data_IF_920714796751
#
_entry.id   IF_920714796751
#
_cell.length_a   1.000
_cell.length_b   1.000
_cell.length_c   1.000
_cell.angle_alpha   90.00
_cell.angle_beta   90.00
_cell.angle_gamma   90.00
#
_symmetry.space_group_name_H-M   'P 1'
#
loop_
_entity.id
_entity.type
_entity.pdbx_description
1 polymer ?
#
# COMPACT_ATOMS: atom_id res chain seq x y z
N UNK A 1 -7.30 4.77 25.52
CA UNK A 1 -6.60 5.14 24.87
C UNK A 1 -7.29 6.06 23.41
N UNK A 2 -6.84 7.23 23.22
CA UNK A 2 -7.43 8.30 22.18
C UNK A 2 -6.29 8.10 21.20
N UNK A 3 -6.67 7.76 20.04
CA UNK A 3 -5.60 6.91 19.09
C UNK A 3 -4.83 8.27 18.55
N UNK A 4 -5.82 9.05 17.81
CA UNK A 4 -5.43 10.32 16.99
C UNK A 4 -4.73 10.77 18.18
N UNK A 5 -4.29 11.41 19.12
CA UNK A 5 -3.61 11.89 20.13
C UNK A 5 -2.44 11.05 20.59
N UNK A 6 -2.59 10.31 20.66
CA UNK A 6 -0.95 8.55 20.56
C UNK A 6 -0.22 8.79 19.26
N UNK A 7 -1.16 9.08 18.56
CA UNK A 7 -0.77 9.68 17.25
C UNK A 7 -0.16 10.03 16.31
N UNK A 8 -0.30 11.51 17.55
CA UNK A 8 0.50 12.67 17.01
C UNK A 8 1.38 13.11 17.41
N UNK A 9 2.22 12.23 18.73
CA UNK A 9 3.33 12.29 19.31
C UNK A 9 4.23 11.07 18.17
N UNK A 10 5.70 11.20 18.03
CA UNK A 10 6.52 10.50 18.28
C UNK A 10 6.34 8.87 18.22
N UNK A 11 6.08 8.52 17.54
CA UNK A 11 5.92 6.66 17.80
C UNK A 11 7.53 5.84 17.56
N UNK A 12 7.65 5.11 18.31
CA UNK A 12 8.87 3.35 17.63
C UNK A 12 7.62 2.54 17.55
N UNK A 13 8.31 1.42 17.28
CA UNK A 13 7.59 0.14 16.85
C UNK A 13 6.98 -0.26 18.12
N UNK A 14 7.49 -0.29 19.59
CA UNK A 14 7.07 -0.56 20.53
C UNK A 14 5.70 0.16 20.78
N UNK A 15 5.25 1.25 20.57
CA UNK A 15 4.01 1.92 20.57
C UNK A 15 3.14 1.95 19.80
N UNK A 16 3.50 1.22 18.21
CA UNK A 16 2.55 0.47 16.97
C UNK A 16 2.22 -1.20 17.86
N UNK A 17 2.90 -1.85 18.18
CA UNK A 17 2.61 -3.00 19.04
C UNK A 17 1.93 -2.93 20.28
N UNK A 18 1.77 -1.97 20.81
CA UNK A 18 1.15 -1.41 22.02
C UNK A 18 -0.82 -0.92 21.28
N UNK A 19 -0.51 -0.20 20.32
CA UNK A 19 -1.84 0.24 19.03
C UNK A 19 -2.37 -0.74 18.81
N UNK A 20 -1.58 -1.88 18.24
CA UNK A 20 -2.25 -3.29 17.23
C UNK A 20 -2.79 -3.78 18.75
N UNK A 21 -2.25 -4.03 19.96
CA UNK A 21 -2.88 -4.65 21.13
C UNK A 21 -4.07 -4.05 21.05
N UNK A 22 -4.44 -3.07 21.47
CA UNK A 22 -5.36 -2.23 21.64
C UNK A 22 -6.63 -2.21 21.58
N UNK A 23 -6.42 -2.64 19.64
CA UNK A 23 -7.31 -1.89 18.69
C UNK A 23 -7.42 -3.38 18.22
N UNK A 24 -7.14 -4.80 18.44
CA UNK A 24 -7.00 -6.31 18.20
C UNK A 24 -8.57 -7.05 18.26
N UNK A 25 -9.29 -6.44 19.33
CA UNK A 25 -10.33 -7.67 18.77
C UNK A 25 -11.83 -6.56 18.94
N UNK A 26 -11.62 -5.26 18.38
CA UNK A 26 -12.41 -4.11 18.35
C UNK A 26 -12.08 -3.33 16.60
N UNK A 27 -13.51 -3.64 16.43
CA UNK A 27 -13.48 -3.22 15.02
C UNK A 27 -13.88 -2.00 14.85
N UNK A 28 -14.56 -1.10 15.55
CA UNK A 28 -14.68 -0.12 15.95
C UNK A 28 -13.53 1.14 15.92
N UNK A 29 -12.24 -0.03 16.86
CA UNK A 29 -10.96 1.01 17.02
C UNK A 29 -10.20 0.95 15.46
N UNK A 30 -10.18 -0.42 14.94
CA UNK A 30 -9.75 -0.52 13.62
C UNK A 30 -10.25 0.65 12.61
N UNK A 31 -11.24 0.46 12.39
CA UNK A 31 -11.60 1.64 11.84
C UNK A 31 -11.46 3.22 11.89
N UNK A 32 -11.01 3.55 13.16
CA UNK A 32 -10.99 4.47 13.94
C UNK A 32 -9.64 4.93 13.11
N UNK A 33 -8.60 3.88 13.55
CA UNK A 33 -7.24 3.93 12.93
C UNK A 33 -7.30 4.16 11.40
N UNK A 34 -8.04 3.31 10.79
CA UNK A 34 -7.86 3.71 9.28
C UNK A 34 -8.21 4.73 8.83
N UNK A 35 -9.50 5.71 9.48
CA UNK A 35 -10.57 6.52 9.38
C UNK A 35 -8.70 7.96 9.79
N UNK A 36 -7.68 7.44 10.65
CA UNK A 36 -6.69 8.49 10.57
C UNK A 36 -5.73 8.74 9.49
N UNK A 37 -5.67 7.79 8.75
CA UNK A 37 -4.81 7.46 7.43
C UNK A 37 -5.15 8.82 6.32
N UNK A 38 -6.28 9.03 6.55
CA UNK A 38 -6.66 10.37 5.78
C UNK A 38 -6.76 11.93 6.64
N UNK A 39 -6.51 11.52 7.81
CA UNK A 39 -5.88 12.94 8.37
C UNK A 39 -5.32 14.04 7.73
N UNK A 40 -6.01 15.16 8.72
CA UNK A 40 -5.34 16.62 7.83
C UNK A 40 -3.46 16.68 8.30
N UNK A 41 -3.21 16.20 9.47
CA UNK A 41 -1.66 15.97 10.17
C UNK A 41 -1.23 15.06 9.38
N UNK A 42 -0.16 15.44 8.85
CA UNK A 42 0.29 14.75 8.23
C UNK A 42 1.30 13.47 9.19
N UNK A 43 1.37 13.29 10.26
CA UNK A 43 1.87 12.59 11.54
C UNK A 43 0.93 11.71 11.53
N UNK A 44 0.25 12.52 12.09
CA UNK A 44 -1.03 11.41 12.50
C UNK A 44 -1.25 10.18 11.23
N UNK A 45 -1.71 10.98 9.86
CA UNK A 45 -1.73 10.12 8.86
C UNK A 45 -0.79 8.99 8.45
N UNK A 46 1.04 9.58 8.49
CA UNK A 46 1.80 8.65 8.70
C UNK A 46 1.65 7.26 9.26
N UNK A 47 1.38 7.89 10.81
CA UNK A 47 1.92 6.85 12.08
C UNK A 47 0.74 5.81 12.06
N UNK A 48 -0.51 6.10 12.00
CA UNK A 48 -2.10 5.70 11.30
C UNK A 48 -1.63 4.44 9.92
N UNK A 49 -0.69 5.28 9.03
CA UNK A 49 -0.68 3.80 7.38
C UNK A 49 0.47 3.14 8.39
N UNK A 50 1.56 3.39 9.39
CA UNK A 50 2.13 2.80 9.66
C UNK A 50 1.60 1.39 10.57
N UNK A 51 0.97 2.03 11.36
CA UNK A 51 0.06 0.65 12.44
C UNK A 51 -0.38 -0.12 11.50
N UNK A 52 -1.34 0.43 9.95
CA UNK A 52 -1.59 -0.50 8.98
C UNK A 52 -1.15 -1.23 8.38
N UNK A 53 0.24 -1.26 8.60
CA UNK A 53 1.56 -1.91 7.51
C UNK A 53 1.67 -3.49 8.52
N UNK A 54 1.11 -3.17 9.95
CA UNK A 54 1.53 -3.94 11.28
C UNK A 54 0.76 -5.18 11.39
N UNK A 55 -1.05 -4.53 10.15
CA UNK A 55 -1.73 -5.65 10.40
C UNK A 55 -1.50 -6.93 10.59
N UNK A 56 -2.74 -7.61 11.35
CA UNK A 56 -2.17 -9.17 11.23
C UNK A 56 -2.80 -9.66 10.20
N UNK A 57 -2.99 -10.99 9.44
CA UNK A 57 -3.65 -11.61 8.22
C UNK A 57 -5.45 -11.52 8.02
N UNK A 58 -6.04 -11.35 9.46
CA UNK A 58 -6.96 -11.23 9.77
C UNK A 58 -7.75 -9.40 9.12
N UNK A 59 -6.63 -8.72 9.21
CA UNK A 59 -7.16 -7.29 10.13
C UNK A 59 -6.59 -6.82 7.62
N UNK A 60 -5.85 -7.27 7.08
CA UNK A 60 -5.49 -7.24 5.69
C UNK A 60 -6.67 -7.96 5.14
N UNK A 61 -7.43 -8.76 5.66
CA UNK A 61 -8.61 -9.53 5.16
C UNK A 61 -9.68 -8.35 4.78
N UNK A 62 -9.69 -7.90 6.23
CA UNK A 62 -11.26 -7.13 6.61
C UNK A 62 -10.53 -4.95 5.26
N UNK A 63 -9.32 -4.83 5.61
CA UNK A 63 -8.90 -3.97 5.00
C UNK A 63 -9.02 -4.35 3.48
N UNK A 64 -9.07 -5.89 2.81
CA UNK A 64 -9.18 -5.38 1.26
C UNK A 64 -10.73 -5.28 0.84
N UNK A 65 -11.40 -5.44 1.27
CA UNK A 65 -12.65 -4.31 1.36
C UNK A 65 -13.13 -2.63 1.39
N UNK A 66 -11.74 -2.29 1.05
CA UNK A 66 -11.37 -0.70 1.22
C UNK A 66 -10.57 -0.41 0.36
N UNK A 67 -10.06 -1.76 -0.83
CA UNK A 67 -8.69 -1.49 -1.69
C UNK A 67 -8.70 -0.48 -2.70
N UNK A 68 -10.28 0.07 -2.98
CA UNK A 68 -10.31 1.03 -4.22
C UNK A 68 -10.18 1.97 -3.49
N UNK A 69 -10.62 2.65 -2.54
CA UNK A 69 -10.52 3.77 -1.44
C UNK A 69 -8.70 3.56 -1.11
N UNK A 70 -8.16 2.85 -1.02
CA UNK A 70 -6.26 2.89 -0.76
C UNK A 70 -5.73 3.05 -2.16
N UNK A 71 -6.88 2.72 -3.44
CA UNK A 71 -6.18 2.64 -4.95
C UNK A 71 -6.52 3.90 -4.97
N UNK A 72 -7.57 4.81 -4.60
CA UNK A 72 -7.33 6.21 -5.07
C UNK A 72 -6.93 7.71 -4.60
N UNK A 73 -6.17 7.23 -3.00
CA UNK A 73 -5.63 7.86 -2.12
C UNK A 73 -4.03 7.10 -2.68
N UNK A 74 -3.60 6.24 -3.13
CA UNK A 74 -2.24 6.04 -3.67
C UNK A 74 -1.94 7.18 -4.90
N UNK A 75 -2.95 7.05 -5.73
CA UNK A 75 -3.00 7.91 -7.01
C UNK A 75 -2.67 9.12 -7.05
N UNK A 76 -4.15 9.86 -6.26
CA UNK A 76 -3.80 11.11 -5.81
C UNK A 76 -3.07 11.62 -4.43
N UNK A 77 -2.38 10.94 -3.90
CA UNK A 77 -1.42 11.21 -2.35
C UNK A 77 -0.24 12.18 -3.71
N UNK A 78 -0.03 13.25 -3.03
CA UNK A 78 0.84 14.27 -3.34
C UNK A 78 2.80 14.25 -2.25
N UNK A 79 2.59 13.25 -1.43
CA UNK A 79 3.76 12.64 -0.88
C UNK A 79 4.18 11.28 -1.08
N UNK A 80 5.28 11.22 -1.34
CA UNK A 80 6.06 10.04 -1.96
C UNK A 80 6.35 9.08 -0.75
N UNK A 81 6.61 9.82 0.02
CA UNK A 81 6.69 8.79 1.59
C UNK A 81 5.23 7.80 1.73
N UNK A 82 4.46 8.59 1.89
CA UNK A 82 2.47 8.28 2.30
C UNK A 82 2.35 7.67 1.13
N UNK A 83 2.66 7.98 0.20
CA UNK A 83 2.16 6.85 -1.18
C UNK A 83 2.76 5.76 -1.30
N UNK A 84 3.83 5.64 -0.90
CA UNK A 84 4.63 4.45 -0.95
C UNK A 84 4.10 3.16 0.63
N UNK A 85 3.71 4.03 1.32
CA UNK A 85 3.13 3.21 2.60
C UNK A 85 1.40 2.52 2.57
N UNK A 86 1.18 3.41 1.49
CA UNK A 86 -0.17 2.99 0.92
C UNK A 86 -0.28 1.69 0.34
N UNK A 87 0.57 1.84 -0.96
CA UNK A 87 1.42 1.15 -1.93
C UNK A 87 1.48 -0.36 -1.61
N UNK A 88 2.36 -0.14 -0.08
CA UNK A 88 2.73 -1.33 0.58
C UNK A 88 1.60 -2.26 1.42
N UNK A 89 0.28 -1.38 1.52
CA UNK A 89 -1.09 -1.81 2.38
C UNK A 89 -1.34 -2.70 0.94
N UNK A 90 -1.38 -2.24 -0.30
CA UNK A 90 -2.15 -2.64 -1.22
C UNK A 90 -1.69 -4.13 -1.90
N UNK A 91 -0.32 -4.10 -1.66
CA UNK A 91 0.62 -4.97 -2.08
C UNK A 91 0.20 -6.44 -0.99
N UNK A 92 -0.20 -6.11 -0.01
CA UNK A 92 -0.25 -7.00 0.96
C UNK A 92 -1.36 -7.47 0.75
N UNK A 93 -2.67 -7.23 0.20
CA UNK A 93 -3.94 -7.23 0.17
C UNK A 93 -4.09 -8.57 -0.89
N UNK A 94 -5.04 -8.98 -1.31
CA UNK A 94 -4.95 -9.83 -2.45
C UNK A 94 -5.36 -9.17 -3.70
N UNK A 95 -5.01 -9.44 -4.77
CA UNK A 95 -5.15 -8.88 -5.93
C UNK A 95 -7.16 -8.23 -5.95
N UNK A 96 -7.49 -7.15 -6.53
CA UNK A 96 -8.75 -7.07 -6.86
C UNK A 96 -9.40 -7.79 -8.10
N UNK A 97 -10.28 -8.19 -8.24
CA UNK A 97 -11.46 -8.72 -8.99
C UNK A 97 -12.63 -7.96 -9.01
N UNK A 98 -13.22 -7.60 -10.54
CA UNK A 98 -11.94 -7.35 -11.61
C UNK A 98 -10.84 -6.31 -11.40
N UNK A 99 -9.62 -6.28 -12.03
CA UNK A 99 -8.73 -5.56 -12.43
C UNK A 99 -8.74 -3.83 -11.97
N UNK A 100 -8.57 -2.94 -11.16
CA UNK A 100 -7.88 -1.41 -11.77
C UNK A 100 -7.33 -1.52 -12.78
N UNK A 101 -7.84 -0.93 -13.75
CA UNK A 101 -6.68 -0.84 -15.18
C UNK A 101 -6.02 0.79 -14.49
N UNK A 102 -6.92 1.50 -14.37
CA UNK A 102 -6.45 3.18 -13.84
C UNK A 102 -4.84 2.88 -12.91
N UNK A 103 -5.37 2.02 -12.37
CA UNK A 103 -3.92 1.60 -11.11
C UNK A 103 -3.05 0.94 -11.80
N UNK A 104 -3.51 0.04 -12.77
CA UNK A 104 -2.47 -0.44 -13.17
C UNK A 104 -1.32 0.43 -14.38
N UNK A 105 -2.47 1.19 -14.85
CA UNK A 105 -1.41 2.41 -15.86
C UNK A 105 -0.80 3.76 -14.92
N UNK A 106 -1.28 3.79 -13.69
CA UNK A 106 -0.43 4.94 -12.77
C UNK A 106 0.61 4.15 -12.32
N UNK A 107 0.69 2.75 -12.29
CA UNK A 107 2.09 2.47 -11.64
C UNK A 107 2.59 2.04 -12.73
N UNK A 108 2.60 1.72 -13.65
CA UNK A 108 3.29 1.42 -15.48
C UNK A 108 3.91 2.92 -15.54
N UNK A 109 3.32 3.76 -15.48
CA UNK A 109 4.08 5.27 -16.06
C UNK A 109 4.85 5.55 -14.64
N UNK A 110 4.79 5.27 -13.47
CA UNK A 110 5.78 5.21 -12.28
C UNK A 110 7.00 4.55 -12.14
N UNK A 111 7.02 3.35 -12.95
CA UNK A 111 7.87 2.71 -13.46
C UNK A 111 8.86 3.27 -14.62
N UNK A 112 8.11 3.55 -15.48
CA UNK A 112 8.92 4.00 -16.71
C UNK A 112 9.20 5.54 -15.90
N UNK A 113 8.89 6.53 -15.23
CA UNK A 113 9.42 7.33 -14.74
C UNK A 113 10.83 7.25 -13.98
N UNK A 114 11.89 8.14 -14.52
CA UNK A 114 13.60 7.79 -13.36
C UNK A 114 13.60 8.27 -12.41
N UNK A 115 12.41 8.57 -11.70
CA UNK A 115 12.24 7.82 -10.37
C UNK A 115 12.80 7.63 -9.63
N UNK A 116 14.14 6.78 -9.58
CA UNK A 116 14.83 5.93 -9.21
C UNK A 116 14.02 5.55 -7.97
N UNK A 117 13.28 5.74 -6.76
CA UNK A 117 12.81 5.19 -5.31
C UNK A 117 11.47 3.87 -6.04
N UNK A 118 10.66 4.44 -7.21
CA UNK A 118 9.45 3.52 -7.47
C UNK A 118 9.92 2.17 -8.05
N UNK A 119 11.16 1.67 -8.96
CA UNK A 119 11.41 0.51 -9.13
C UNK A 119 11.20 -0.18 -8.14
N UNK A 120 11.68 -0.02 -6.42
CA UNK A 120 11.63 -0.90 -5.24
C UNK A 120 10.23 -0.73 -5.01
N UNK A 121 9.35 0.47 -5.14
CA UNK A 121 8.37 0.35 -4.44
C UNK A 121 7.37 -0.64 -5.20
N UNK A 122 7.07 -0.14 -6.63
CA UNK A 122 5.88 -0.76 -7.37
C UNK A 122 6.56 -2.40 -7.67
N UNK A 123 7.82 -2.64 -7.42
CA UNK A 123 8.43 -3.80 -8.33
C UNK A 123 7.17 -5.09 -7.67
N UNK A 124 6.98 -5.22 -6.08
CA UNK A 124 6.63 -5.93 -5.04
C UNK A 124 5.10 -6.14 -5.22
N UNK A 125 4.23 -4.90 -5.58
CA UNK A 125 2.69 -4.82 -5.60
C UNK A 125 2.67 -5.38 -7.28
N UNK A 126 3.13 -4.58 -7.95
CA UNK A 126 3.51 -5.04 -9.58
C UNK A 126 3.33 -6.87 -9.76
N UNK A 127 4.47 -6.83 -8.89
CA UNK A 127 4.89 -8.65 -9.13
C UNK A 127 3.95 -9.58 -8.57
N UNK A 128 2.74 -9.03 -7.53
CA UNK A 128 1.65 -9.53 -7.31
C UNK A 128 0.29 -9.53 -7.87
N UNK A 129 -0.14 -8.11 -8.17
CA UNK A 129 -0.97 -8.00 -9.58
C UNK A 129 -0.49 -8.15 -10.93
N UNK A 130 0.88 -8.39 -11.13
CA UNK A 130 0.65 -8.24 -12.75
C UNK A 130 0.52 -10.37 -12.55
N UNK A 131 1.60 -10.91 -11.47
CA UNK A 131 1.05 -12.85 -11.44
C UNK A 131 -0.33 -12.97 -11.64
N UNK A 132 -0.88 -11.97 -10.78
CA UNK A 132 -2.47 -12.50 -11.14
C UNK A 132 -3.53 -12.21 -12.36
N UNK A 133 -2.75 -10.96 -13.03
CA UNK A 133 -3.10 -10.11 -14.63
C UNK A 133 -2.71 -10.47 -15.48
N UNK A 134 -1.24 -11.39 -15.60
CA UNK A 134 -0.56 -11.50 -16.90
C UNK A 134 -1.46 -12.07 -17.63
N UNK A 135 -2.22 -12.97 -17.78
CA UNK A 135 -3.53 -13.68 -18.22
C UNK A 135 -4.14 -12.29 -19.10
N UNK A 136 -4.24 -11.27 -18.84
CA UNK A 136 -5.30 -10.26 -19.46
C UNK A 136 -4.28 -9.15 -20.08
N UNK A 137 -2.89 -9.07 -19.74
CA UNK A 137 -1.79 -8.41 -20.67
C UNK A 137 -1.20 -8.68 -21.22
N UNK A 138 -1.05 -10.17 -21.70
CA UNK A 138 -0.23 -10.92 -22.35
C UNK A 138 -1.19 -10.67 -23.89
N UNK A 139 -2.54 -10.39 -23.63
CA UNK A 139 -3.09 -9.90 -25.12
C UNK A 139 -2.84 -8.36 -25.78
N UNK A 140 -2.40 -7.51 -25.16
CA UNK A 140 -2.33 -6.11 -24.87
C UNK A 140 -0.78 -5.20 -24.85
N UNK A 141 0.20 -5.71 -24.88
CA UNK A 141 1.38 -5.54 -25.36
C UNK A 141 2.50 -6.15 -25.16
N UNK A 142 3.11 -6.59 -26.71
CA UNK A 142 4.42 -7.92 -26.57
C UNK A 142 5.46 -6.85 -26.37
N UNK A 143 5.46 -5.11 -26.08
CA UNK A 143 6.81 -5.12 -25.80
C UNK A 143 7.30 -4.69 -24.33
N UNK A 144 6.03 -5.13 -23.57
CA UNK A 144 6.31 -5.17 -22.10
C UNK A 144 7.02 -5.93 -21.42
N UNK A 145 6.92 -7.16 -22.07
CA UNK A 145 7.79 -8.78 -21.91
C UNK A 145 9.22 -8.67 -21.70
N UNK A 146 9.86 -7.36 -22.43
CA UNK A 146 11.36 -7.48 -22.03
C UNK A 146 11.50 -6.70 -20.93
N UNK A 147 11.26 -5.99 -20.28
CA UNK A 147 11.03 -4.94 -19.22
C UNK A 147 11.19 -6.13 -17.67
N UNK A 148 10.33 -6.77 -17.92
CA UNK A 148 9.97 -7.58 -16.88
C UNK A 148 10.97 -9.09 -17.23
N UNK A 149 11.22 -9.54 -17.66
CA UNK A 149 12.38 -10.29 -17.95
C UNK A 149 14.17 -10.29 -17.57
N UNK A 150 14.03 -9.19 -17.36
CA UNK A 150 15.58 -8.62 -17.02
C UNK A 150 15.20 -9.09 -15.44
N UNK A 151 16.56 -10.29 -15.22
CA UNK A 151 16.56 -10.65 -14.35
C UNK A 151 17.31 -9.74 -12.78
N UNK A 152 17.05 -9.12 -12.15
CA UNK A 152 17.75 -8.16 -11.33
C UNK A 152 18.82 -8.78 -10.44
N UNK A 153 19.89 -8.26 -10.98
CA UNK A 153 20.94 -8.87 -10.53
C UNK A 153 21.37 -7.83 -9.09
N UNK A 154 21.60 -8.60 -8.39
CA UNK A 154 22.05 -7.57 -7.03
C UNK A 154 23.92 -7.37 -7.30
N UNK A 155 23.61 -5.94 -7.68
CA UNK A 155 25.13 -5.47 -7.37
C UNK A 155 26.05 -5.91 -6.22
N UNK A 156 27.01 -6.44 -5.96
CA UNK A 156 28.17 -6.40 -4.85
C UNK A 156 27.66 -5.01 -3.80
#
# INVERSE_FOLDING_TARGET
MNLRARLSERVHIEDIREVLHFIQDDERLREEVYQLIFDKDHIVSYQALWVCTHFSKADVEWLSQRQDELIDAAMTCPHSGKRRMILNLICQQPAADPPRVDFLDFCMERMISREVNWLIICHAPFRNCYRNYAQYWISWSPTYWFLLSVPYEKTP
#
